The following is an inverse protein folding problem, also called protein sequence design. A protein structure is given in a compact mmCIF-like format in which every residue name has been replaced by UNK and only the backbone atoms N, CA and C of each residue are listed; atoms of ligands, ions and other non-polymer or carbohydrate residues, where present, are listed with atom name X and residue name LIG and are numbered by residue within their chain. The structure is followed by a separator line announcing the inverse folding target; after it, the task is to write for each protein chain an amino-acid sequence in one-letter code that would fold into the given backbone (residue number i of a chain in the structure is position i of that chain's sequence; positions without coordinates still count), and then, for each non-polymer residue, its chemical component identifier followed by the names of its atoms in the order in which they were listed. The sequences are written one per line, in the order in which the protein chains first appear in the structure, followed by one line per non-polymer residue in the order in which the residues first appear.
data_IF_047529868129
#
_entry.id   IF_047529868129
#
_cell.length_a   1.000
_cell.length_b   1.000
_cell.length_c   1.000
_cell.angle_alpha   90.00
_cell.angle_beta   90.00
_cell.angle_gamma   90.00
#
_symmetry.space_group_name_H-M   'P 1'
#
loop_
_entity.id
_entity.type
_entity.pdbx_description
1 polymer ?
#
# COMPACT_ATOMS: atom_id res chain seq x y z
N UNK A 1 -25.36 -34.84 -41.15
CA UNK A 1 -24.98 -35.70 -39.88
C UNK A 1 -23.93 -34.95 -39.62
N UNK A 2 -24.45 -34.40 -38.20
CA UNK A 2 -23.26 -33.80 -37.47
C UNK A 2 -22.57 -35.42 -36.88
N UNK A 3 -21.43 -35.38 -36.76
CA UNK A 3 -20.84 -35.91 -36.02
C UNK A 3 -20.36 -35.49 -34.74
N UNK A 4 -21.12 -35.50 -34.14
CA UNK A 4 -20.97 -35.74 -32.53
C UNK A 4 -19.63 -36.53 -31.79
N UNK A 5 -18.71 -35.96 -32.23
CA UNK A 5 -17.40 -36.80 -31.84
C UNK A 5 -17.61 -36.34 -30.09
N UNK A 6 -17.96 -37.61 -29.71
CA UNK A 6 -17.97 -37.30 -27.95
C UNK A 6 -16.54 -36.83 -27.71
N UNK A 7 -16.27 -35.48 -26.66
CA UNK A 7 -15.25 -35.61 -26.01
C UNK A 7 -14.18 -36.90 -25.38
N UNK A 8 -13.48 -37.16 -25.69
CA UNK A 8 -12.74 -38.37 -25.19
C UNK A 8 -12.43 -38.12 -23.52
N UNK A 9 -13.21 -38.82 -22.20
CA UNK A 9 -12.60 -38.32 -21.02
C UNK A 9 -11.62 -37.86 -20.85
N UNK A 10 -10.15 -38.57 -21.49
CA UNK A 10 -8.88 -38.25 -21.71
C UNK A 10 -8.37 -36.96 -22.08
N UNK A 11 -9.51 -36.38 -22.98
CA UNK A 11 -9.24 -34.87 -23.90
C UNK A 11 -9.57 -34.31 -22.28
N UNK A 12 -10.65 -34.58 -21.80
CA UNK A 12 -11.41 -34.05 -21.04
C UNK A 12 -10.24 -33.18 -19.89
N UNK A 13 -9.72 -34.46 -19.10
CA UNK A 13 -8.85 -34.59 -18.25
C UNK A 13 -7.62 -33.79 -18.78
N UNK A 14 -7.01 -33.64 -19.76
CA UNK A 14 -5.84 -32.91 -20.71
C UNK A 14 -6.00 -31.23 -20.55
N UNK A 15 -7.52 -31.01 -20.72
CA UNK A 15 -8.40 -29.57 -21.00
C UNK A 15 -7.86 -29.26 -19.48
N UNK A 16 -8.54 -30.13 -18.39
CA UNK A 16 -8.76 -29.31 -17.02
C UNK A 16 -7.32 -29.14 -16.78
N UNK A 17 -6.20 -30.09 -16.72
CA UNK A 17 -4.52 -30.01 -16.28
C UNK A 17 -4.08 -28.55 -17.13
N UNK A 18 -4.08 -28.60 -18.24
CA UNK A 18 -3.87 -27.67 -18.71
C UNK A 18 -4.31 -26.01 -18.42
N UNK A 19 -5.51 -25.78 -18.07
CA UNK A 19 -6.79 -24.82 -18.12
C UNK A 19 -5.76 -24.57 -16.21
N UNK A 20 -5.90 -25.79 -15.57
CA UNK A 20 -5.41 -25.23 -14.17
C UNK A 20 -3.54 -24.76 -13.56
N UNK A 21 -2.99 -25.32 -14.55
CA UNK A 21 -1.80 -24.67 -15.08
C UNK A 21 -1.87 -23.13 -15.25
N UNK A 22 -2.31 -22.92 -15.82
CA UNK A 22 -2.60 -21.12 -16.73
C UNK A 22 -3.05 -20.81 -15.98
N UNK A 23 -4.16 -21.06 -14.76
CA UNK A 23 -4.71 -20.61 -13.87
C UNK A 23 -3.59 -19.94 -13.09
N UNK A 24 -2.95 -20.82 -12.41
CA UNK A 24 -1.85 -20.94 -11.01
C UNK A 24 -0.72 -20.12 -11.99
N UNK A 25 -0.43 -20.23 -12.94
CA UNK A 25 0.60 -18.82 -13.49
C UNK A 25 0.35 -17.61 -13.61
N UNK A 26 -1.19 -17.53 -14.02
CA UNK A 26 -1.46 -16.08 -14.10
C UNK A 26 -2.35 -15.60 -12.48
N UNK A 27 -2.02 -16.34 -11.86
CA UNK A 27 -2.52 -15.59 -10.27
C UNK A 27 -1.23 -15.14 -9.80
N UNK A 28 -0.39 -15.88 -9.65
CA UNK A 28 1.06 -15.47 -9.13
C UNK A 28 1.79 -14.05 -9.47
N UNK A 29 1.64 -13.89 -11.04
CA UNK A 29 1.82 -12.74 -11.88
C UNK A 29 0.89 -11.44 -11.18
N UNK A 30 -0.29 -11.65 -10.92
CA UNK A 30 -0.96 -10.59 -10.63
C UNK A 30 -1.17 -10.41 -9.31
N UNK A 31 -0.88 -11.16 -8.67
CA UNK A 31 0.07 -10.91 -7.08
C UNK A 31 1.12 -9.73 -7.37
N UNK A 32 2.11 -10.07 -7.74
CA UNK A 32 3.14 -9.60 -7.96
C UNK A 32 3.22 -7.96 -8.54
N UNK A 33 1.88 -8.04 -9.57
CA UNK A 33 2.14 -6.65 -10.18
C UNK A 33 1.14 -5.74 -9.04
N UNK A 34 0.28 -6.18 -8.15
CA UNK A 34 -0.70 -5.77 -7.43
C UNK A 34 0.34 -5.42 -6.09
N UNK A 35 1.05 -6.05 -5.15
CA UNK A 35 2.26 -5.88 -4.60
C UNK A 35 2.80 -4.79 -5.13
N UNK A 36 3.57 -4.61 -5.90
CA UNK A 36 4.65 -3.24 -6.86
C UNK A 36 3.62 -2.31 -6.67
N UNK A 37 2.61 -2.49 -7.57
CA UNK A 37 1.58 -1.06 -7.56
C UNK A 37 1.77 -0.60 -6.16
N UNK A 38 0.76 -1.49 -4.86
CA UNK A 38 0.38 -1.01 -3.87
C UNK A 38 2.03 -0.50 -2.70
N UNK A 39 2.65 -0.79 -3.17
CA UNK A 39 4.53 -0.59 -2.58
C UNK A 39 4.75 0.87 -2.75
N UNK A 40 4.61 1.20 -4.30
CA UNK A 40 5.05 2.48 -4.64
C UNK A 40 3.99 3.50 -4.15
N UNK A 41 2.79 3.13 -4.03
CA UNK A 41 1.47 3.94 -4.08
C UNK A 41 2.01 4.21 -2.26
N UNK A 42 2.12 3.21 -2.03
CA UNK A 42 2.48 3.27 -0.50
C UNK A 42 3.71 4.54 0.07
N UNK A 43 4.56 4.09 -0.89
CA UNK A 43 5.68 5.02 -0.68
C UNK A 43 5.38 6.64 -0.94
N UNK A 44 4.90 6.59 -2.19
CA UNK A 44 3.92 7.74 -2.40
C UNK A 44 3.63 8.62 -1.42
N UNK A 45 2.57 7.78 -0.82
CA UNK A 45 1.01 8.31 0.17
C UNK A 45 1.97 9.02 1.23
N UNK A 46 3.19 8.08 1.42
CA UNK A 46 4.42 8.60 2.93
C UNK A 46 4.95 9.95 2.71
N UNK A 47 5.29 10.00 1.33
CA UNK A 47 6.26 11.27 0.71
C UNK A 47 5.00 12.35 0.42
N UNK A 48 4.12 12.53 0.21
CA UNK A 48 3.06 13.11 0.09
C UNK A 48 2.29 13.78 1.74
N UNK A 49 2.19 12.62 2.39
CA UNK A 49 2.15 13.00 4.06
C UNK A 49 3.24 13.53 4.17
N UNK A 50 4.31 13.38 4.63
CA UNK A 50 5.56 14.32 4.80
C UNK A 50 5.77 15.70 4.13
N UNK A 51 5.64 15.53 2.91
CA UNK A 51 5.43 17.16 2.33
C UNK A 51 4.26 17.67 3.06
N UNK A 52 2.93 17.54 3.13
CA UNK A 52 1.97 18.38 4.20
C UNK A 52 2.40 18.40 5.16
N UNK A 53 3.73 17.60 5.79
CA UNK A 53 3.60 18.02 7.34
C UNK A 53 4.93 19.08 7.05
N UNK A 54 6.05 19.36 6.53
CA UNK A 54 6.75 20.14 6.55
C UNK A 54 6.18 21.29 5.86
N UNK A 55 5.42 21.43 5.04
CA UNK A 55 5.14 22.54 4.65
C UNK A 55 3.89 23.29 5.77
N UNK A 56 3.09 22.55 6.36
CA UNK A 56 2.50 22.84 8.03
C UNK A 56 3.76 23.89 8.96
N UNK A 57 5.17 22.26 9.05
CA UNK A 57 5.74 22.83 9.93
C UNK A 57 6.45 24.73 9.53
N UNK A 58 6.44 24.42 8.17
CA UNK A 58 7.49 25.94 7.55
C UNK A 58 6.11 27.16 7.79
N UNK A 59 5.14 26.80 7.71
CA UNK A 59 3.88 28.51 8.05
C UNK A 59 3.49 28.27 9.55
N UNK A 60 3.98 27.58 10.39
CA UNK A 60 3.85 27.22 11.64
C UNK A 60 5.26 27.48 12.30
N UNK A 61 6.15 28.27 12.28
CA UNK A 61 7.88 28.76 12.74
C UNK A 61 8.61 27.24 13.22
N UNK A 62 8.16 26.40 12.35
CA UNK A 62 9.01 25.05 12.70
C UNK A 62 8.77 23.50 13.33
N UNK A 63 7.00 24.25 13.61
CA UNK A 63 6.45 22.94 14.44
C UNK A 63 5.15 22.89 13.98
N UNK A 64 5.76 21.33 13.76
CA UNK A 64 4.57 20.55 13.40
C UNK A 64 3.20 20.31 14.08
N UNK A 65 2.11 19.78 13.47
CA UNK A 65 0.69 19.49 13.96
C UNK A 65 0.80 18.30 15.00
N UNK A 66 0.05 18.41 16.30
CA UNK A 66 -0.10 17.58 16.95
C UNK A 66 -1.32 16.49 17.40
N UNK A 67 -1.90 16.86 15.90
CA UNK A 67 -3.28 15.93 15.45
C UNK A 67 -3.10 16.15 13.90
N UNK A 68 -3.47 14.82 12.99
CA UNK A 68 -2.86 14.96 11.93
C UNK A 68 -4.07 15.86 11.09
N UNK A 69 -5.28 15.87 11.64
CA UNK A 69 -6.57 16.00 10.97
C UNK A 69 -6.43 17.43 10.61
N UNK A 70 -5.42 18.32 11.47
CA UNK A 70 -5.33 19.73 11.10
C UNK A 70 -4.97 19.62 9.71
N UNK A 71 -4.12 19.13 8.98
CA UNK A 71 -3.72 18.86 7.41
C UNK A 71 -4.73 18.98 6.85
N UNK A 72 -6.06 18.15 6.89
CA UNK A 72 -7.09 18.31 6.03
C UNK A 72 -8.18 19.79 6.21
N UNK A 73 -8.38 20.26 7.43
CA UNK A 73 -9.25 21.09 7.98
C UNK A 73 -8.37 22.71 7.68
N UNK A 74 -7.29 22.84 7.27
CA UNK A 74 -6.87 23.68 7.22
C UNK A 74 -7.75 24.80 5.51
N UNK A 75 -7.79 25.85 6.02
CA UNK A 75 -7.87 26.74 3.97
C UNK A 75 -6.52 27.83 3.97
N UNK A 76 -6.03 27.06 2.61
CA UNK A 76 -5.84 26.35 1.57
C UNK A 76 -5.44 24.99 2.87
N UNK A 77 -6.29 23.53 2.48
CA UNK A 77 -5.18 22.41 3.04
C UNK A 77 -3.58 21.92 2.74
N UNK A 78 -3.16 21.13 3.36
CA UNK A 78 -2.07 20.48 3.11
C UNK A 78 -2.52 19.20 2.67
N UNK A 79 -3.37 18.58 2.91
CA UNK A 79 -3.64 17.23 2.87
C UNK A 79 -4.78 17.17 1.85
N UNK A 80 -5.74 16.35 1.06
CA UNK A 80 -6.80 16.30 0.31
C UNK A 80 -7.48 15.27 0.92
N UNK A 81 -7.06 14.52 1.98
CA UNK A 81 -7.45 13.98 2.53
C UNK A 81 -6.50 13.55 3.85
N UNK A 82 -7.69 12.44 4.92
CA UNK A 82 -6.80 11.63 6.19
C UNK A 82 -6.62 10.39 5.64
N UNK A 83 -5.40 10.34 5.15
CA UNK A 83 -4.87 9.14 4.85
C UNK A 83 -4.89 8.10 6.46
N UNK A 84 -4.59 8.52 7.59
CA UNK A 84 -4.58 7.80 8.74
C UNK A 84 -5.96 7.49 9.20
N UNK A 85 -6.82 8.37 8.95
CA UNK A 85 -8.20 7.69 9.15
C UNK A 85 -9.65 7.22 8.42
N UNK A 86 -8.35 7.28 6.72
CA UNK A 86 -8.92 6.31 5.98
C UNK A 86 -8.02 5.06 5.77
N UNK A 87 -7.71 4.89 6.68
CA UNK A 87 -6.53 3.49 6.48
C UNK A 87 -7.53 2.16 6.37
N UNK A 88 -7.63 0.97 5.92
CA UNK A 88 -6.46 0.71 5.26
C UNK A 88 -6.93 1.67 3.52
N UNK A 89 -5.54 1.75 2.94
CA UNK A 89 -5.65 2.55 1.78
C UNK A 89 -4.89 1.71 0.64
N UNK A 90 -4.92 1.32 -0.55
CA UNK A 90 -4.72 0.61 -1.44
C UNK A 90 -3.67 -0.56 -0.92
N UNK A 91 -3.73 -1.30 0.45
CA UNK A 91 -3.68 -2.54 0.74
C UNK A 91 -2.27 -2.10 2.07
N UNK A 92 -2.48 -0.67 2.25
CA UNK A 92 -1.59 -0.53 3.56
C UNK A 92 -1.90 0.16 4.36
N UNK A 93 -2.12 0.11 5.82
CA UNK A 93 -2.46 0.36 6.82
C UNK A 93 -1.52 1.74 7.34
N UNK A 94 -1.81 3.11 7.36
CA UNK A 94 -0.87 3.89 7.81
C UNK A 94 -1.18 4.83 9.30
N UNK A 95 0.46 5.19 10.05
CA UNK A 95 0.09 5.22 11.29
C UNK A 95 1.18 6.62 11.75
N UNK A 96 1.13 7.24 12.25
CA UNK A 96 1.49 8.21 12.92
C UNK A 96 2.47 7.68 14.43
N UNK A 97 3.04 6.89 14.63
CA UNK A 97 3.85 6.73 15.81
C UNK A 97 4.12 7.58 17.01
N UNK A 98 4.63 8.90 16.20
CA UNK A 98 5.24 9.73 16.50
C UNK A 98 4.55 11.40 15.66
N UNK A 99 3.86 12.17 16.31
CA UNK A 99 3.25 13.60 15.58
C UNK A 99 3.29 14.37 17.12
N UNK A 100 4.67 15.54 17.24
CA UNK A 100 4.74 16.23 18.05
C UNK A 100 5.44 17.59 17.83
N UNK A 101 5.46 18.33 17.86
CA UNK A 101 6.02 19.89 17.70
C UNK A 101 7.64 20.29 17.50
N UNK A 102 7.95 18.86 17.66
CA UNK A 102 9.51 18.40 17.10
C UNK A 102 9.95 18.01 16.56
N UNK A 103 8.84 16.94 15.83
CA UNK A 103 9.06 16.26 14.60
C UNK A 103 7.82 15.08 14.51
N UNK A 104 8.44 14.00 13.49
CA UNK A 104 7.30 12.61 13.24
C UNK A 104 7.87 11.53 13.11
N UNK A 105 7.22 10.76 12.85
CA UNK A 105 7.34 9.91 12.52
C UNK A 105 5.99 8.52 12.40
N UNK A 106 6.07 8.63 10.40
CA UNK A 106 4.59 7.94 10.37
C UNK A 106 5.15 6.81 9.23
N UNK A 107 4.30 5.63 9.50
CA UNK A 107 4.93 4.31 8.86
C UNK A 107 3.47 3.55 7.96
N UNK A 108 3.68 2.90 6.76
CA UNK A 108 2.85 2.55 5.94
C UNK A 108 3.07 1.13 6.13
N UNK A 109 2.25 0.08 7.00
CA UNK A 109 2.15 -1.55 6.81
C UNK A 109 1.71 -2.19 5.91
N UNK A 110 1.93 -2.89 5.37
CA UNK A 110 0.78 -3.68 4.30
C UNK A 110 -0.25 -4.64 5.10
N UNK A 111 -1.50 -4.80 4.62
CA UNK A 111 -2.49 -5.25 5.60
C UNK A 111 -2.26 -6.83 5.56
N UNK A 112 -1.54 -7.50 4.48
CA UNK A 112 -0.76 -8.73 4.50
C UNK A 112 0.28 -8.87 3.98
N UNK A 113 0.94 -9.35 4.90
CA UNK A 113 2.19 -9.18 4.27
C UNK A 113 2.67 -10.23 2.70
N UNK A 114 3.16 -10.24 2.21
CA UNK A 114 3.27 -10.82 0.69
C UNK A 114 2.28 -10.79 -0.42
N UNK A 115 1.37 -10.79 0.30
CA UNK A 115 -0.01 -10.61 -0.64
C UNK A 115 -0.99 -9.40 -1.12
N UNK A 116 -0.43 -7.98 0.15
CA UNK A 116 -0.90 -6.74 -0.23
C UNK A 116 0.55 -5.90 -0.27
N UNK A 117 1.85 -6.76 0.26
CA UNK A 117 3.12 -5.85 0.29
C UNK A 117 4.12 -6.51 0.73
N UNK A 118 5.38 -6.49 0.47
CA UNK A 118 6.33 -6.82 1.36
C UNK A 118 7.48 -6.14 1.93
N UNK A 119 6.95 -4.77 2.31
CA UNK A 119 8.10 -3.76 2.72
C UNK A 119 7.28 -3.01 3.67
N UNK A 120 7.74 -2.78 4.48
CA UNK A 120 7.07 -1.95 5.69
C UNK A 120 7.79 -0.52 5.11
N UNK A 121 7.62 0.90 5.21
CA UNK A 121 7.39 1.99 5.06
C UNK A 121 7.75 2.61 6.14
N UNK A 122 8.71 3.50 6.35
CA UNK A 122 8.57 4.52 7.44
C UNK A 122 9.19 5.47 7.17
N UNK A 123 8.40 6.61 7.34
CA UNK A 123 8.76 8.55 6.99
C UNK A 123 9.47 8.36 7.97
N UNK A 124 10.46 9.70 8.32
CA UNK A 124 10.76 10.45 9.52
C UNK A 124 10.88 11.84 9.17
N UNK A 125 10.95 13.13 10.63
CA UNK A 125 11.11 14.44 9.91
C UNK A 125 12.20 14.76 8.92
N UNK A 126 12.43 15.53 8.16
CA UNK A 126 13.13 16.14 7.30
C UNK A 126 12.45 14.95 6.03
N UNK A 127 11.72 14.43 5.36
CA UNK A 127 11.53 13.28 4.73
C UNK A 127 12.20 11.94 4.42
N UNK A 128 13.21 11.93 5.91
CA UNK A 128 13.77 10.74 5.61
C UNK A 128 12.79 9.46 5.20
N UNK A 129 13.06 8.76 3.78
CA UNK A 129 11.85 7.43 4.14
C UNK A 129 13.08 6.49 4.06
N UNK A 130 12.89 5.33 4.85
CA UNK A 130 13.31 4.16 4.99
C UNK A 130 12.68 2.91 4.87
N UNK A 131 12.71 1.74 4.62
CA UNK A 131 11.96 0.39 4.59
C UNK A 131 12.50 -0.63 5.17
N UNK A 132 11.94 -1.40 5.43
CA UNK A 132 12.32 -2.98 6.03
C UNK A 132 11.53 -4.34 5.40
N UNK A 133 11.44 -5.55 5.32
CA UNK A 133 10.87 -6.75 4.79
C UNK A 133 9.90 -6.66 5.81
N UNK A 134 8.53 -6.88 5.63
CA UNK A 134 7.42 -7.34 6.59
C UNK A 134 8.20 -8.48 7.22
N UNK A 135 7.32 -8.45 8.64
CA UNK A 135 7.61 -9.90 9.07
C UNK A 135 6.36 -11.28 9.02
N UNK A 136 5.94 -11.79 8.43
CA UNK A 136 4.89 -12.85 8.16
C UNK A 136 5.20 -13.61 9.80
N UNK A 137 4.52 -13.14 10.40
CA UNK A 137 4.14 -14.48 11.85
C UNK A 137 3.38 -15.29 11.64
N UNK A 138 4.27 -16.35 11.17
CA UNK A 138 3.96 -17.66 11.08
C UNK A 138 3.36 -18.09 12.66
#
# INVERSE_FOLDING_TARGET
MEDARGISFITLMIIIAVVSLILRIAVEQIIKVTVAQNESGASATLKLISTALENYAKDNQGAFPSNFSVLTQNNPSYLDKDYLAESPFKGYNYSCLRLEASGYSCSANPTSCKLTGTMVYTITTGGLLVWEKCESNE
#
